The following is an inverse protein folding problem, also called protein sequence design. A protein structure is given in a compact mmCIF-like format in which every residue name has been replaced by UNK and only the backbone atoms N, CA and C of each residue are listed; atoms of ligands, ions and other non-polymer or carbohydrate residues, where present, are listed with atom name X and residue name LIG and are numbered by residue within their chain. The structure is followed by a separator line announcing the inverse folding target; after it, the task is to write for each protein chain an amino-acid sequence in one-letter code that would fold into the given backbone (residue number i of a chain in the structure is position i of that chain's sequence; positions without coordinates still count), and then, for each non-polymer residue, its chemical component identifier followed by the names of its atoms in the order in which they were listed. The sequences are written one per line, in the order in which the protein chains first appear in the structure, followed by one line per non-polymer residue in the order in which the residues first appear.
data_IF_571297654621
#
_entry.id   IF_571297654621
#
_cell.length_a   1.000
_cell.length_b   1.000
_cell.length_c   1.000
_cell.angle_alpha   90.00
_cell.angle_beta   90.00
_cell.angle_gamma   90.00
#
_symmetry.space_group_name_H-M   'P 1'
#
loop_
_entity.id
_entity.type
_entity.pdbx_description
1 polymer ?
#
# COMPACT_ATOMS: atom_id res chain seq x y z
N UNK A 1 16.35 9.61 1.23
CA UNK A 1 15.89 8.84 1.66
C UNK A 1 16.77 7.41 1.06
N UNK A 2 17.18 7.27 -0.52
CA UNK A 2 17.96 6.05 -0.54
C UNK A 2 19.19 5.50 -0.22
N UNK A 3 20.02 6.64 0.61
CA UNK A 3 21.12 7.19 1.34
C UNK A 3 21.46 5.69 2.85
N UNK A 4 20.07 5.65 3.13
CA UNK A 4 20.37 4.78 4.04
C UNK A 4 20.49 3.07 4.25
N UNK A 5 20.58 2.99 2.83
CA UNK A 5 19.96 0.74 2.10
C UNK A 5 19.07 0.16 2.38
N UNK A 6 17.93 1.08 2.52
CA UNK A 6 16.54 0.74 2.50
C UNK A 6 15.98 0.18 1.51
N UNK A 7 15.25 -0.87 1.60
CA UNK A 7 14.22 -1.13 0.33
C UNK A 7 13.30 -0.77 0.12
N UNK A 8 12.83 0.17 -0.58
CA UNK A 8 11.78 0.75 -0.78
C UNK A 8 10.72 0.36 -1.69
N UNK A 9 9.71 -0.28 -1.10
CA UNK A 9 8.30 -0.80 -1.83
C UNK A 9 7.71 0.21 -1.84
N UNK A 10 6.54 -0.25 -2.92
CA UNK A 10 5.00 0.60 -3.24
C UNK A 10 4.32 -0.48 -3.24
N UNK A 11 2.91 0.05 -2.68
CA UNK A 11 1.81 -0.17 -2.15
C UNK A 11 0.79 0.31 -3.01
N UNK A 12 0.08 -0.61 -4.35
CA UNK A 12 -1.28 0.28 -4.20
C UNK A 12 -2.69 -0.32 -4.17
N UNK A 13 -3.55 0.00 -3.79
CA UNK A 13 -4.58 -0.48 -3.62
C UNK A 13 -5.79 -0.23 -4.89
N UNK A 14 -6.99 -0.18 -4.83
CA UNK A 14 -8.60 0.03 -5.22
C UNK A 14 -9.54 -0.87 -4.97
N UNK A 15 -10.07 -0.19 -3.90
CA UNK A 15 -11.47 -0.95 -3.54
C UNK A 15 -12.32 -0.82 -5.01
N UNK A 16 -13.11 -1.78 -4.86
CA UNK A 16 -14.39 -2.12 -6.25
C UNK A 16 -15.17 -0.57 -5.82
N UNK A 17 -15.53 0.06 -6.97
CA UNK A 17 -16.13 0.57 -7.25
C UNK A 17 -17.32 0.74 -8.52
N UNK A 18 -17.98 1.56 -9.27
CA UNK A 18 -18.47 1.61 -10.29
C UNK A 18 -18.16 1.55 -11.85
N UNK A 19 -17.09 1.76 -11.67
CA UNK A 19 -15.62 2.08 -13.05
C UNK A 19 -15.66 0.31 -13.77
N UNK A 20 -15.82 0.23 -14.54
CA UNK A 20 -15.11 -1.41 -15.36
C UNK A 20 -13.91 -1.42 -14.66
N UNK A 21 -13.50 -2.64 -15.95
CA UNK A 21 -11.98 -3.15 -15.48
C UNK A 21 -11.03 -2.40 -15.87
N UNK A 22 -11.04 -1.94 -17.79
CA UNK A 22 -10.23 -0.97 -18.00
C UNK A 22 -9.60 0.00 -17.37
N UNK A 23 -10.73 0.98 -17.21
CA UNK A 23 -10.66 1.81 -16.45
C UNK A 23 -10.28 1.89 -15.10
N UNK A 24 -10.01 0.68 -14.44
CA UNK A 24 -9.73 0.38 -13.47
C UNK A 24 -8.22 -0.05 -13.12
N UNK A 25 -7.67 -1.03 -14.39
CA UNK A 25 -5.93 -0.93 -14.91
C UNK A 25 -5.62 0.42 -14.68
N UNK A 26 -6.59 1.38 -15.50
CA UNK A 26 -5.29 2.32 -16.31
C UNK A 26 -5.65 3.36 -14.81
N UNK A 27 -6.31 2.89 -13.95
CA UNK A 27 -6.60 4.28 -12.66
C UNK A 27 -4.98 3.28 -12.14
N UNK A 28 -4.77 2.43 -11.75
CA UNK A 28 -3.95 1.46 -11.01
C UNK A 28 -2.79 1.87 -11.61
N UNK A 29 -2.33 1.48 -12.98
CA UNK A 29 -1.32 1.74 -14.07
C UNK A 29 -0.75 3.03 -13.31
N UNK A 30 -1.47 4.79 -13.56
CA UNK A 30 -1.42 5.90 -13.21
C UNK A 30 -0.74 6.04 -11.66
N UNK A 31 -1.43 5.26 -10.92
CA UNK A 31 -0.72 5.11 -9.15
C UNK A 31 0.51 4.62 -9.61
N UNK A 32 1.05 3.86 -10.12
CA UNK A 32 2.04 2.76 -10.11
C UNK A 32 2.86 4.01 -10.89
N UNK A 33 3.03 3.98 -11.80
CA UNK A 33 3.73 5.54 -12.91
C UNK A 33 4.43 6.66 -12.01
N UNK A 34 3.36 7.15 -11.19
CA UNK A 34 3.37 7.99 -10.28
C UNK A 34 4.06 7.69 -9.01
N UNK A 35 4.11 6.60 -8.26
CA UNK A 35 4.81 6.03 -7.32
C UNK A 35 6.58 5.50 -7.52
N UNK A 36 6.78 4.57 -8.88
CA UNK A 36 8.23 4.65 -9.46
C UNK A 36 8.90 6.27 -9.62
N UNK A 37 8.00 7.48 -10.65
CA UNK A 37 8.58 8.44 -10.84
C UNK A 37 8.98 9.49 -10.14
N UNK A 38 8.43 9.31 -8.29
CA UNK A 38 8.42 10.31 -7.10
C UNK A 38 8.90 9.63 -5.92
N UNK A 39 8.47 8.36 -5.66
CA UNK A 39 9.30 8.00 -4.64
C UNK A 39 10.34 6.83 -5.02
N UNK A 40 11.02 6.46 -6.08
CA UNK A 40 11.92 5.73 -6.23
C UNK A 40 12.06 4.49 -6.12
N UNK A 41 11.11 4.13 -5.83
CA UNK A 41 10.11 2.43 -5.47
C UNK A 41 11.00 1.87 -6.37
N UNK A 42 11.94 0.17 -5.49
CA UNK A 42 12.46 -0.71 -6.30
C UNK A 42 10.79 -1.57 -6.64
N UNK A 43 10.05 -2.15 -5.59
CA UNK A 43 9.16 -3.24 -6.07
C UNK A 43 7.89 -2.57 -5.69
N UNK A 44 6.84 -2.80 -6.57
CA UNK A 44 5.46 -2.67 -6.62
C UNK A 44 4.30 -3.93 -6.04
N UNK A 45 3.76 -3.37 -5.45
CA UNK A 45 2.92 -4.78 -5.23
C UNK A 45 1.41 -3.93 -5.34
N UNK A 46 0.09 -4.77 -5.84
CA UNK A 46 -0.90 -4.04 -6.31
C UNK A 46 -2.11 -5.06 -5.78
N UNK A 47 -3.41 -4.44 -5.46
CA UNK A 47 -4.32 -5.15 -4.84
C UNK A 47 -5.25 -4.20 -5.83
N UNK A 48 -5.97 -5.18 -6.94
CA UNK A 48 -7.26 -4.63 -7.97
C UNK A 48 -8.75 -4.03 -7.44
N UNK A 49 -8.22 -5.09 -6.19
CA UNK A 49 -10.05 -5.37 -6.03
C UNK A 49 -10.28 -5.55 -4.28
N UNK A 50 -9.42 -4.61 -3.41
CA UNK A 50 -9.66 -5.10 -2.13
C UNK A 50 -10.17 -3.81 -1.62
N UNK A 51 -11.44 -3.69 -0.29
CA UNK A 51 -12.13 -2.61 0.49
C UNK A 51 -10.38 -2.54 1.38
N UNK A 52 -11.27 -0.76 1.68
CA UNK A 52 -9.90 -0.10 2.60
C UNK A 52 -10.26 -0.99 3.75
N UNK A 53 -11.23 -1.03 4.60
CA UNK A 53 -11.39 -1.76 5.67
C UNK A 53 -11.77 -3.19 5.61
N UNK A 54 -11.31 -3.83 4.56
CA UNK A 54 -11.15 -5.48 4.62
C UNK A 54 -10.16 -5.77 5.19
N UNK A 55 -10.66 -7.07 6.16
CA UNK A 55 -9.37 -7.33 6.87
C UNK A 55 -8.57 -7.82 6.51
N UNK A 56 -7.12 -7.32 6.56
CA UNK A 56 -6.13 -8.10 6.30
C UNK A 56 -5.51 -9.63 6.87
N UNK A 57 -6.37 -10.87 6.15
CA UNK A 57 -6.38 -12.09 6.48
C UNK A 57 -4.94 -12.08 6.68
N UNK A 58 -4.23 -12.33 7.65
CA UNK A 58 -2.58 -12.75 7.70
C UNK A 58 -2.89 -14.41 7.36
N UNK A 59 -3.17 -14.81 7.08
CA UNK A 59 -3.17 -16.16 6.69
C UNK A 59 -4.63 -16.98 6.67
N UNK A 60 -5.01 -18.36 6.32
CA UNK A 60 -4.56 -19.01 5.25
C UNK A 60 -5.54 -19.54 4.42
N UNK A 61 -5.66 -17.87 3.11
CA UNK A 61 -6.53 -18.28 1.89
C UNK A 61 -5.34 -17.59 0.98
N UNK A 62 -5.26 -18.19 0.04
CA UNK A 62 -4.52 -17.42 -1.28
C UNK A 62 -5.91 -16.75 -1.61
N UNK A 63 -6.36 -15.39 -1.49
CA UNK A 63 -7.23 -14.42 -2.64
C UNK A 63 -7.63 -15.00 -3.43
N UNK A 64 -8.29 -15.38 -4.68
CA UNK A 64 -8.03 -15.96 -5.83
C UNK A 64 -7.73 -14.90 -7.14
N UNK A 65 -6.19 -15.03 -7.25
CA UNK A 65 -5.69 -13.93 -8.03
C UNK A 65 -6.40 -13.47 -9.07
N UNK A 66 -6.95 -12.28 -9.19
CA UNK A 66 -7.79 -11.93 -10.40
C UNK A 66 -6.54 -11.79 -11.66
N UNK A 67 -6.36 -12.76 -11.98
CA UNK A 67 -4.68 -13.14 -13.18
C UNK A 67 -5.20 -11.89 -14.22
N UNK A 68 -6.42 -11.71 -14.45
CA UNK A 68 -7.02 -10.92 -15.38
C UNK A 68 -5.80 -9.44 -15.36
N UNK A 69 -5.93 -8.67 -14.30
CA UNK A 69 -5.32 -7.66 -13.61
C UNK A 69 -3.99 -7.61 -13.76
N UNK A 70 -3.48 -8.89 -13.44
CA UNK A 70 -1.74 -8.80 -13.35
C UNK A 70 -1.43 -8.92 -14.21
N UNK A 71 -1.83 -10.05 -15.72
CA UNK A 71 -1.86 -9.41 -17.02
C UNK A 71 -1.88 -8.09 -17.71
N UNK A 72 -2.95 -7.61 -17.12
CA UNK A 72 -3.24 -6.14 -17.61
C UNK A 72 -2.06 -4.62 -17.32
N UNK A 73 -1.62 -4.90 -16.11
CA UNK A 73 -1.16 -3.46 -15.32
C UNK A 73 0.72 -4.07 -15.83
N UNK A 74 1.25 -3.09 -16.39
CA UNK A 74 2.59 -3.13 -16.69
C UNK A 74 3.60 -2.66 -15.22
N UNK A 75 4.37 -2.76 -15.03
CA UNK A 75 5.83 -2.65 -13.99
C UNK A 75 5.52 -3.27 -12.88
N UNK A 76 4.32 -4.50 -12.83
CA UNK A 76 4.26 -4.64 -11.39
C UNK A 76 5.47 -6.20 -11.86
N UNK A 77 6.23 -6.41 -10.52
CA UNK A 77 6.89 -7.41 -10.09
C UNK A 77 6.47 -8.61 -8.77
N UNK A 78 4.98 -7.99 -8.59
CA UNK A 78 4.83 -8.58 -7.60
C UNK A 78 2.95 -8.53 -7.34
N UNK A 79 2.38 -9.91 -7.10
CA UNK A 79 0.50 -9.18 -7.04
C UNK A 79 -0.05 -9.27 -5.58
N UNK A 80 -0.83 -8.43 -5.21
CA UNK A 80 -1.54 -9.09 -4.12
C UNK A 80 -1.04 -8.22 -2.88
N UNK A 81 -1.44 -8.11 -1.79
CA UNK A 81 -0.90 -8.42 -0.33
C UNK A 81 -0.36 -8.88 0.37
N UNK A 82 -0.83 -10.50 -0.22
CA UNK A 82 -0.14 -11.94 0.57
C UNK A 82 1.28 -11.79 0.22
N UNK A 83 2.13 -12.04 -1.08
CA UNK A 83 3.79 -11.44 -1.81
C UNK A 83 3.81 -10.13 -1.08
N UNK A 84 3.54 -9.18 -1.05
CA UNK A 84 3.87 -8.16 -0.06
C UNK A 84 4.41 -8.93 1.07
N UNK A 85 3.71 -9.28 2.25
CA UNK A 85 3.77 -9.55 3.50
C UNK A 85 5.22 -10.55 3.22
N UNK A 86 4.66 -11.49 2.29
CA UNK A 86 5.95 -13.03 2.12
C UNK A 86 7.42 -11.74 2.09
N UNK A 87 7.09 -10.97 1.05
CA UNK A 87 8.32 -10.15 0.84
C UNK A 87 8.84 -9.34 1.89
N UNK A 88 8.11 -8.82 2.57
CA UNK A 88 8.64 -8.34 4.14
C UNK A 88 8.85 -9.01 4.87
N UNK A 89 8.50 -10.50 4.90
CA UNK A 89 8.93 -11.52 6.08
C UNK A 89 10.45 -11.68 5.96
N UNK A 90 11.01 -11.89 4.55
CA UNK A 90 12.34 -12.30 4.29
C UNK A 90 13.10 -11.33 4.00
N UNK A 91 12.68 -9.71 3.85
CA UNK A 91 13.70 -8.46 3.19
C UNK A 91 13.81 -7.44 4.47
N UNK A 92 14.98 -7.39 5.02
CA UNK A 92 15.45 -6.45 6.24
C UNK A 92 15.27 -5.02 5.31
N UNK A 93 14.89 -3.88 6.90
CA UNK A 93 15.06 -2.99 6.38
C UNK A 93 14.21 -2.52 5.44
N UNK A 94 12.76 -2.71 5.27
CA UNK A 94 12.02 -2.23 4.54
C UNK A 94 11.28 -0.76 4.93
N UNK A 95 11.01 0.32 3.75
CA UNK A 95 9.96 1.15 3.63
C UNK A 95 9.31 1.02 2.51
N UNK A 96 7.82 1.05 3.30
CA UNK A 96 6.72 0.86 2.41
C UNK A 96 5.90 2.47 2.27
N UNK A 97 5.60 2.46 0.80
CA UNK A 97 5.32 3.48 0.08
C UNK A 97 3.66 3.66 -0.26
N UNK A 98 2.96 4.62 0.41
CA UNK A 98 1.34 4.07 -0.14
C UNK A 98 0.78 5.62 -0.45
N UNK A 99 0.06 6.29 -1.20
CA UNK A 99 -0.47 7.35 -1.78
C UNK A 99 -1.55 8.18 -1.00
N UNK A 100 -2.06 7.63 -0.18
CA UNK A 100 -2.81 8.08 1.07
C UNK A 100 -2.74 7.05 2.17
N UNK A 101 -3.53 7.20 3.24
CA UNK A 101 -3.88 6.48 4.32
C UNK A 101 -4.53 5.29 3.86
N UNK A 102 -5.42 5.55 3.31
CA UNK A 102 -6.74 4.70 2.73
C UNK A 102 -6.20 3.39 1.71
N UNK A 103 -5.43 4.20 1.37
CA UNK A 103 -4.17 3.35 0.03
C UNK A 103 -3.89 1.67 0.80
N UNK A 104 -3.52 1.65 2.09
CA UNK A 104 -2.62 0.93 3.01
C UNK A 104 -3.96 0.35 3.65
N UNK A 105 -4.85 0.91 4.35
CA UNK A 105 -5.81 0.41 5.04
C UNK A 105 -6.89 1.13 5.93
N UNK A 106 -8.14 1.01 5.98
CA UNK A 106 -8.76 1.70 7.12
C UNK A 106 -9.35 1.10 8.17
N UNK A 107 -9.12 0.09 8.12
CA UNK A 107 -8.67 -1.20 9.68
C UNK A 107 -7.30 -0.94 10.67
N UNK A 108 -7.68 -0.06 11.58
CA UNK A 108 -6.68 0.44 12.46
C UNK A 108 -6.38 -1.25 13.43
N UNK A 109 -6.98 -1.63 13.78
CA UNK A 109 -6.80 -3.16 14.23
C UNK A 109 -5.72 -3.86 13.86
N UNK A 110 -6.02 -3.98 12.23
CA UNK A 110 -5.40 -4.59 11.48
C UNK A 110 -3.99 -4.11 10.69
N UNK A 111 -4.01 -3.09 10.65
CA UNK A 111 -2.84 -1.75 10.33
C UNK A 111 -2.25 -2.47 11.89
N UNK A 112 -2.28 -2.12 13.25
CA UNK A 112 -1.35 -2.19 14.31
C UNK A 112 -0.81 -3.63 14.13
N UNK A 113 -1.55 -5.06 14.17
CA UNK A 113 -1.34 -6.69 13.90
C UNK A 113 -0.54 -6.30 12.77
N UNK A 114 -0.21 -6.09 11.50
CA UNK A 114 0.57 -6.24 10.25
C UNK A 114 1.69 -5.75 11.25
N UNK A 115 1.66 -4.20 11.26
CA UNK A 115 3.21 -3.99 11.63
C UNK A 115 3.67 -4.90 12.78
N UNK A 116 3.02 -5.51 13.83
CA UNK A 116 3.28 -6.11 14.61
C UNK A 116 4.28 -7.44 13.93
N UNK A 117 3.60 -8.07 13.10
CA UNK A 117 3.82 -9.13 12.04
C UNK A 117 5.13 -8.78 11.39
N UNK A 118 5.22 -7.59 10.75
CA UNK A 118 6.23 -7.83 10.03
C UNK A 118 7.58 -6.95 10.72
N UNK A 119 8.41 -7.25 11.33
CA UNK A 119 8.99 -7.12 12.18
C UNK A 119 10.55 -6.34 11.01
N UNK A 120 10.33 -6.33 10.05
CA UNK A 120 11.69 -5.76 9.05
C UNK A 120 10.88 -4.67 8.19
N UNK A 121 9.40 -4.08 8.80
CA UNK A 121 9.10 -2.68 8.25
C UNK A 121 9.54 -1.59 9.23
N UNK A 122 10.56 -1.04 8.52
CA UNK A 122 10.95 0.32 9.54
C UNK A 122 9.78 1.29 8.95
N UNK A 123 9.60 1.62 8.06
CA UNK A 123 9.11 3.20 8.08
C UNK A 123 7.49 2.87 7.32
N UNK A 124 6.40 3.23 7.59
CA UNK A 124 5.62 3.53 6.25
C UNK A 124 5.69 5.13 5.86
N UNK A 125 5.74 5.01 4.52
CA UNK A 125 5.64 6.48 3.87
C UNK A 125 4.29 6.69 3.49
N UNK A 126 3.49 7.69 3.65
CA UNK A 126 2.35 8.36 3.45
C UNK A 126 2.42 9.48 1.92
N UNK A 127 2.72 9.37 0.96
CA UNK A 127 2.85 9.97 -0.37
C UNK A 127 1.76 10.67 -0.44
N UNK A 128 1.01 11.77 -0.08
CA UNK A 128 0.26 12.74 -0.49
C UNK A 128 0.33 13.79 -0.96
N UNK A 129 1.47 13.86 -1.77
CA UNK A 129 2.11 15.02 -2.84
C UNK A 129 1.18 15.30 -3.86
N UNK A 130 0.33 14.14 -4.18
CA UNK A 130 -0.48 14.65 -5.27
C UNK A 130 -1.55 14.81 -5.57
N UNK A 131 -2.09 15.36 -3.58
CA UNK A 131 -3.49 15.60 -3.37
C UNK A 131 -3.43 17.02 -2.33
N UNK A 132 -1.88 17.22 -1.61
CA UNK A 132 -2.03 18.01 -0.45
C UNK A 132 -0.86 18.48 -0.28
N UNK A 133 0.38 18.13 -1.07
CA UNK A 133 1.35 18.67 -1.14
C UNK A 133 2.41 17.96 0.19
N UNK A 134 2.29 17.13 0.53
CA UNK A 134 2.66 16.70 1.83
C UNK A 134 2.89 15.01 1.90
N UNK A 135 4.39 14.99 1.95
CA UNK A 135 4.90 13.71 2.41
C UNK A 135 4.82 13.53 4.22
N UNK A 136 3.85 12.03 4.65
CA UNK A 136 4.08 11.89 6.15
C UNK A 136 5.25 10.24 6.37
N UNK A 137 6.35 10.45 6.63
CA UNK A 137 6.73 9.14 7.15
C UNK A 137 6.31 8.66 8.74
N UNK A 138 5.99 7.78 8.82
CA UNK A 138 6.00 7.29 10.26
C UNK A 138 7.02 5.83 10.84
N UNK A 139 7.35 6.11 11.85
CA UNK A 139 8.64 4.91 11.91
C UNK A 139 7.34 3.84 12.42
N UNK A 140 7.80 2.75 12.26
CA UNK A 140 7.17 1.25 13.20
C UNK A 140 7.29 1.75 15.41
N UNK A 141 8.57 2.12 15.09
CA UNK A 141 7.97 2.57 16.90
C UNK A 141 7.11 3.64 17.13
N UNK A 142 6.70 4.67 16.09
CA UNK A 142 5.85 5.99 16.39
C UNK A 142 4.13 4.81 15.95
N UNK A 143 4.26 4.18 15.40
CA UNK A 143 2.76 3.50 15.02
C UNK A 143 2.59 2.71 15.79
N UNK A 144 3.79 2.02 17.25
CA UNK A 144 3.23 1.03 17.69
C UNK A 144 2.71 1.75 19.12
N UNK A 145 3.54 2.95 19.36
CA UNK A 145 3.87 3.61 20.99
C UNK A 145 2.13 4.24 21.05
N UNK A 146 2.41 4.95 20.00
CA UNK A 146 1.05 6.37 19.60
C UNK A 146 0.02 6.06 18.96
N UNK A 147 -1.37 6.15 19.25
CA UNK A 147 -2.71 5.06 18.88
C UNK A 147 -3.24 6.41 18.00
N UNK A 148 -2.67 7.62 18.14
CA UNK A 148 -3.15 8.93 17.55
C UNK A 148 -2.65 8.86 16.25
N UNK A 149 -1.30 8.48 15.75
CA UNK A 149 -0.98 8.65 14.73
C UNK A 149 -1.46 7.18 13.76
N UNK A 150 -2.16 5.86 14.53
CA UNK A 150 -2.79 5.24 13.77
C UNK A 150 -4.27 5.48 13.60
N UNK A 151 -4.60 6.45 14.39
CA UNK A 151 -6.02 6.91 13.95
C UNK A 151 -6.34 7.94 12.86
N UNK A 152 -4.78 8.47 12.25
CA UNK A 152 -5.18 8.89 11.00
C UNK A 152 -5.19 7.95 10.07
N UNK A 153 -5.44 6.63 10.03
CA UNK A 153 -5.88 5.53 8.81
C UNK A 153 -7.35 5.25 8.98
N UNK A 154 -8.26 5.99 10.26
CA UNK A 154 -9.54 5.77 10.70
C UNK A 154 -10.09 6.84 9.45
N UNK A 155 -10.06 6.62 8.00
CA UNK A 155 -10.26 7.56 7.63
C UNK A 155 -11.58 7.21 6.80
N UNK A 156 -12.58 7.23 7.82
CA UNK A 156 -13.87 6.74 7.03
C UNK A 156 -14.45 7.93 5.73
N UNK A 157 -13.89 7.89 4.72
CA UNK A 157 -14.24 9.12 3.68
C UNK A 157 -14.30 7.94 2.00
N UNK A 158 -15.33 8.85 1.97
CA UNK A 158 -15.85 8.18 0.13
C UNK A 158 -14.08 8.25 -0.39
N UNK A 159 -14.02 7.93 -1.59
CA UNK A 159 -13.03 7.23 -2.52
C UNK A 159 -12.75 8.24 -2.80
N UNK A 160 -11.38 8.33 -2.87
CA UNK A 160 -10.57 9.78 -2.89
C UNK A 160 -9.94 8.95 -4.09
N UNK A 161 -10.03 10.52 -5.18
CA UNK A 161 -9.15 10.33 -6.62
C UNK A 161 -7.62 10.34 -5.92
N UNK A 162 -7.29 9.11 -6.27
CA UNK A 162 -5.66 8.64 -6.38
C UNK A 162 -4.89 8.83 -7.64
N UNK A 163 -5.78 8.54 -8.62
CA UNK A 163 -5.38 8.99 -9.91
C UNK A 163 -5.55 10.27 -10.83
N UNK A 164 -5.03 11.15 -10.31
CA UNK A 164 -5.48 12.28 -11.42
C UNK A 164 -4.61 12.66 -12.49
#
# INVERSE_FOLDING_TARGET
MKETGNTIIGYCRKSKTIEDEETRVRLLQKMIKRMRARSLVDKTFVSPCSAAGRTYRIYPVPLKVNTKFCLAIDDIEDDILLDMISFLAVTPNVSLVVLDYAGLTTNIKDLKQFIINTPNLENIIVDQLPQQHKIKIFSREQLLMDDSNLALFDCRVACVQRAK
#
